data_IF_231343434828
#
_entry.id   IF_231343434828
#
_cell.length_a   1.000
_cell.length_b   1.000
_cell.length_c   1.000
_cell.angle_alpha   90.00
_cell.angle_beta   90.00
_cell.angle_gamma   90.00
#
_symmetry.space_group_name_H-M   'P 1'
#
loop_
_entity.id
_entity.type
_entity.pdbx_description
1 polymer ?
#
# COMPACT_ATOMS: atom_id res chain seq x y z
N UNK A 1 25.11 9.09 -7.16
CA UNK A 1 25.26 8.38 -6.09
C UNK A 1 25.58 7.33 -6.53
N UNK A 2 26.45 6.02 -6.09
CA UNK A 2 27.07 4.95 -6.98
C UNK A 2 25.98 3.55 -6.18
N UNK A 3 25.32 3.11 -7.14
CA UNK A 3 24.67 2.52 -6.53
C UNK A 3 25.14 1.16 -6.39
N UNK A 4 26.19 0.71 -6.86
CA UNK A 4 26.60 -0.83 -6.31
C UNK A 4 27.34 -0.41 -4.72
N UNK A 5 27.55 0.46 -4.71
CA UNK A 5 27.87 1.10 -3.21
C UNK A 5 26.80 1.00 -1.76
N UNK A 6 25.34 1.29 -2.01
CA UNK A 6 24.66 1.58 -1.83
C UNK A 6 23.41 0.16 -1.41
N UNK A 7 23.86 -0.69 -2.57
CA UNK A 7 23.41 -2.09 -2.32
C UNK A 7 23.46 -2.76 -1.25
N UNK A 8 25.17 -2.62 -0.93
CA UNK A 8 26.08 -3.27 0.12
C UNK A 8 25.40 -2.54 1.70
N UNK A 9 24.64 -1.69 1.74
CA UNK A 9 23.86 -1.07 2.46
C UNK A 9 22.43 -1.51 3.36
N UNK A 10 22.09 -2.27 2.34
CA UNK A 10 20.71 -2.46 2.41
C UNK A 10 20.61 -3.81 3.50
N UNK A 11 19.40 -3.67 4.73
CA UNK A 11 19.55 -5.05 5.41
C UNK A 11 18.11 -5.83 5.20
N UNK A 12 18.01 -7.01 4.99
CA UNK A 12 16.40 -7.55 5.15
C UNK A 12 15.91 -7.38 6.50
N UNK A 13 14.76 -6.76 7.03
CA UNK A 13 14.30 -7.08 8.21
C UNK A 13 13.37 -8.48 8.50
N UNK A 14 13.76 -9.38 8.88
CA UNK A 14 13.75 -10.81 9.36
C UNK A 14 12.27 -10.61 9.88
N UNK A 15 11.28 -11.13 9.11
CA UNK A 15 9.70 -11.32 9.07
C UNK A 15 9.19 -9.41 9.32
N UNK A 16 9.73 -8.85 8.17
CA UNK A 16 9.70 -7.51 8.26
C UNK A 16 8.49 -7.40 7.45
N UNK A 17 7.40 -6.48 7.44
CA UNK A 17 6.12 -6.30 6.62
C UNK A 17 5.82 -4.63 6.92
N UNK A 18 5.00 -4.10 6.54
CA UNK A 18 4.07 -2.73 7.18
C UNK A 18 4.47 -1.66 8.23
N UNK A 19 4.50 -2.71 9.00
CA UNK A 19 4.77 -1.98 10.50
C UNK A 19 6.34 -1.99 11.33
N UNK A 20 7.52 -2.50 10.26
CA UNK A 20 8.89 -2.23 10.62
C UNK A 20 9.31 -0.85 10.37
N UNK A 21 8.53 -0.02 9.99
CA UNK A 21 9.56 1.38 10.29
C UNK A 21 8.47 1.95 11.06
N UNK A 22 9.38 2.66 11.84
CA UNK A 22 8.87 3.45 13.26
C UNK A 22 7.25 4.42 13.19
N UNK A 23 6.48 4.49 13.73
CA UNK A 23 5.53 5.25 14.11
C UNK A 23 4.13 4.57 13.20
N UNK A 24 4.79 3.47 13.31
CA UNK A 24 3.17 2.65 12.20
C UNK A 24 2.67 1.45 13.35
N UNK A 25 1.62 1.14 13.01
CA UNK A 25 0.41 0.11 13.71
C UNK A 25 -0.18 -0.72 12.67
N UNK A 26 -0.37 -1.47 12.90
CA UNK A 26 -1.06 -2.18 11.87
C UNK A 26 -2.19 -3.49 12.20
N UNK A 27 -3.16 -3.80 12.25
CA UNK A 27 -3.71 -4.72 12.66
C UNK A 27 -4.75 -5.60 11.98
N UNK A 28 -5.34 -7.09 12.08
CA UNK A 28 -6.13 -7.41 11.19
C UNK A 28 -6.87 -8.13 12.00
N UNK A 29 -8.79 -8.27 11.62
CA UNK A 29 -9.29 -9.00 12.56
C UNK A 29 -10.58 -9.90 11.27
N UNK A 30 -11.25 -10.82 11.80
CA UNK A 30 -12.48 -11.38 10.81
C UNK A 30 -14.16 -10.08 11.55
N UNK A 31 -14.07 -9.61 10.37
CA UNK A 31 -15.22 -8.58 10.35
C UNK A 31 -16.77 -9.02 9.77
N UNK A 32 -16.67 -10.09 9.59
CA UNK A 32 -18.06 -10.62 8.98
C UNK A 32 -17.78 -10.37 7.31
N UNK A 33 -17.10 -10.24 6.41
CA UNK A 33 -17.08 -9.90 4.73
C UNK A 33 -17.28 -11.20 4.58
N UNK A 34 -16.52 -11.85 5.39
CA UNK A 34 -16.11 -13.50 4.96
C UNK A 34 -17.13 -14.66 5.77
N UNK A 35 -17.74 -15.75 5.40
CA UNK A 35 -18.65 -16.83 6.08
C UNK A 35 -17.65 -17.44 6.82
N UNK A 36 -16.05 -17.72 7.04
CA UNK A 36 -15.77 -18.38 7.41
C UNK A 36 -14.60 -17.74 8.56
N UNK A 37 -15.38 -17.83 10.21
CA UNK A 37 -14.48 -16.87 10.88
C UNK A 37 -13.19 -17.03 11.14
N UNK A 38 -12.40 -17.74 10.81
CA UNK A 38 -10.78 -18.29 10.56
C UNK A 38 -10.26 -17.60 9.57
N UNK A 39 -10.81 -16.92 8.88
CA UNK A 39 -10.33 -16.08 7.67
C UNK A 39 -10.70 -14.41 8.37
N UNK A 40 -9.06 -13.78 8.72
CA UNK A 40 -9.52 -12.67 8.76
C UNK A 40 -9.93 -11.64 7.01
N UNK A 41 -10.53 -10.36 7.78
CA UNK A 41 -11.32 -9.73 6.40
C UNK A 41 -11.24 -8.15 6.84
N UNK A 42 -10.92 -7.62 7.82
CA UNK A 42 -10.60 -6.48 7.55
C UNK A 42 -9.14 -6.13 8.46
N UNK A 43 -8.15 -5.10 7.48
CA UNK A 43 -7.25 -4.99 8.26
C UNK A 43 -7.15 -3.22 8.20
N UNK A 44 -6.21 -2.58 9.41
CA UNK A 44 -6.52 -1.33 9.46
C UNK A 44 -4.34 -1.16 9.77
N UNK A 45 -4.18 -0.31 8.99
CA UNK A 45 -2.90 0.36 9.18
C UNK A 45 -2.59 1.92 9.37
N UNK A 46 -2.54 2.03 10.53
CA UNK A 46 -2.26 3.41 10.72
C UNK A 46 -0.87 4.06 11.12
N UNK A 47 -0.63 5.71 11.29
CA UNK A 47 0.50 5.98 11.75
C UNK A 47 0.39 6.98 13.32
N UNK A 48 1.47 6.79 13.76
CA UNK A 48 1.08 7.51 15.53
C UNK A 48 0.52 9.35 14.82
N UNK A 49 1.45 9.41 14.22
CA UNK A 49 0.97 11.04 13.86
C UNK A 49 0.41 11.37 12.49
N UNK A 50 -0.21 12.37 11.45
CA UNK A 50 -0.21 12.21 10.89
C UNK A 50 0.72 12.30 9.31
N UNK A 51 0.85 10.96 9.00
CA UNK A 51 2.00 10.76 7.60
C UNK A 51 2.21 11.15 6.74
N UNK A 52 2.68 11.84 5.81
CA UNK A 52 2.74 12.15 4.51
C UNK A 52 2.48 10.48 3.59
N UNK A 53 1.74 10.96 2.90
CA UNK A 53 0.83 9.87 2.07
C UNK A 53 0.87 10.41 0.61
N UNK A 54 0.80 9.00 -0.60
CA UNK A 54 0.84 8.94 -1.63
C UNK A 54 0.10 7.71 -2.07
N UNK A 55 -0.50 7.92 -3.19
CA UNK A 55 -1.28 7.11 -3.64
C UNK A 55 -1.36 6.87 -5.49
N UNK A 56 -1.08 5.72 -5.24
CA UNK A 56 -1.50 5.16 -6.72
C UNK A 56 -2.85 4.52 -7.19
N UNK A 57 -3.43 4.69 -8.29
CA UNK A 57 -4.69 3.78 -8.23
C UNK A 57 -5.10 3.32 -10.01
N UNK A 58 -5.82 2.17 -9.78
CA UNK A 58 -6.45 1.54 -11.09
C UNK A 58 -6.71 2.89 -12.00
N UNK A 59 -6.24 2.40 -13.29
CA UNK A 59 -6.27 3.55 -14.75
C UNK A 59 -8.18 2.99 -15.20
N UNK A 60 -8.33 2.01 -14.59
CA UNK A 60 -9.75 1.64 -15.13
C UNK A 60 -10.38 2.87 -14.80
N UNK A 61 -11.87 2.70 -16.23
CA UNK A 61 -12.76 3.91 -16.03
C UNK A 61 -14.16 3.13 -15.51
N UNK A 62 -14.21 2.24 -15.08
CA UNK A 62 -15.09 1.43 -13.95
C UNK A 62 -14.36 1.25 -12.69
N UNK A 63 -13.87 2.72 -12.10
CA UNK A 63 -12.96 2.29 -10.91
C UNK A 63 -14.03 1.92 -9.45
N UNK A 64 -13.71 1.20 -8.82
CA UNK A 64 -14.62 0.43 -7.39
C UNK A 64 -14.48 2.15 -6.65
N UNK A 65 -16.25 2.16 -5.64
CA UNK A 65 -15.98 3.06 -5.13
C UNK A 65 -15.05 3.15 -3.77
N UNK A 66 -14.59 2.88 -3.42
CA UNK A 66 -13.07 3.10 -2.17
C UNK A 66 -11.80 3.65 -2.89
N UNK A 67 -12.24 3.29 -4.02
CA UNK A 67 -11.01 3.87 -5.26
C UNK A 67 -11.35 5.16 -5.61
N UNK A 68 -12.36 5.54 -5.49
CA UNK A 68 -13.24 7.26 -5.76
C UNK A 68 -12.92 8.26 -4.52
N UNK A 69 -13.41 7.27 -3.42
CA UNK A 69 -13.21 7.86 -2.28
C UNK A 69 -11.66 8.39 -2.49
N UNK A 70 -10.76 7.32 -1.70
CA UNK A 70 -9.73 7.27 -1.32
C UNK A 70 -9.06 8.40 -2.27
N UNK A 71 -8.79 8.38 -3.26
CA UNK A 71 -8.39 9.21 -4.92
C UNK A 71 -9.03 10.95 -4.16
N UNK A 72 -10.24 10.79 -3.73
CA UNK A 72 -10.23 12.26 -3.28
C UNK A 72 -10.17 12.89 -2.45
N UNK A 73 -9.66 11.98 -1.66
CA UNK A 73 -9.20 12.50 -0.21
C UNK A 73 -7.86 13.04 -0.44
N UNK A 74 -6.87 12.11 -1.30
CA UNK A 74 -5.48 12.76 -1.78
C UNK A 74 -5.93 13.50 -2.38
N UNK A 75 -6.59 14.84 -2.60
CA UNK A 75 -6.72 16.22 -3.14
C UNK A 75 -7.38 15.74 -4.66
N UNK A 76 -7.53 14.85 -5.35
CA UNK A 76 -8.42 14.19 -6.73
C UNK A 76 -7.54 13.54 -7.24
N UNK A 77 -7.98 13.59 -8.75
CA UNK A 77 -6.96 12.35 -9.66
C UNK A 77 -5.51 13.26 -10.39
N UNK A 78 -5.57 14.18 -10.16
CA UNK A 78 -4.39 15.37 -10.07
C UNK A 78 -3.16 15.23 -9.24
N UNK A 79 -3.71 15.45 -8.14
CA UNK A 79 -2.84 15.75 -6.81
C UNK A 79 -2.45 14.13 -6.49
N UNK A 80 -2.73 12.92 -5.81
CA UNK A 80 -2.82 11.81 -5.25
C UNK A 80 -1.75 11.78 -4.47
N UNK A 81 -2.21 12.67 -3.40
CA UNK A 81 -1.34 12.88 -2.00
C UNK A 81 -1.51 13.96 -1.28
N UNK A 82 -1.17 13.37 0.26
CA UNK A 82 -1.70 14.78 1.18
C UNK A 82 -1.19 13.63 2.33
N UNK A 83 -1.81 14.50 3.59
CA UNK A 83 -2.01 14.08 4.86
C UNK A 83 -2.59 13.22 5.52
N UNK A 84 -2.24 11.81 6.14
CA UNK A 84 -3.43 10.88 6.25
C UNK A 84 -3.18 10.09 7.81
N UNK A 85 -3.91 9.64 8.31
CA UNK A 85 -3.63 8.85 9.39
C UNK A 85 -3.63 7.71 9.46
N UNK A 86 -4.26 7.49 8.46
CA UNK A 86 -4.20 5.73 7.74
C UNK A 86 -5.23 5.06 6.66
N UNK A 87 -5.37 3.88 6.75
CA UNK A 87 -5.94 3.35 5.35
C UNK A 87 -6.54 1.71 6.13
N UNK A 88 -7.72 1.74 5.91
CA UNK A 88 -8.81 1.06 6.00
C UNK A 88 -9.22 -0.28 4.92
N UNK A 89 -9.31 -1.31 4.98
CA UNK A 89 -8.46 -2.53 3.69
C UNK A 89 -9.71 -3.68 4.55
N UNK A 90 -10.45 -3.63 3.86
CA UNK A 90 -11.64 -5.11 3.69
C UNK A 90 -11.15 -6.02 2.20
N UNK A 91 -11.73 -7.06 2.69
CA UNK A 91 -11.36 -8.21 2.10
C UNK A 91 -12.58 -9.10 1.76
N UNK A 92 -13.48 -10.05 0.59
CA UNK A 92 -14.24 -10.25 0.63
C UNK A 92 -15.46 -9.94 -0.10
N UNK A 93 -15.56 -8.50 -0.60
CA UNK A 93 -16.38 -7.62 -1.43
C UNK A 93 -15.23 -6.29 -1.66
N UNK A 94 -15.62 -6.41 -2.94
CA UNK A 94 -15.09 -5.40 -3.73
C UNK A 94 -15.67 -4.10 -3.74
N UNK A 95 -16.51 -3.75 -3.32
CA UNK A 95 -17.47 -2.21 -3.53
C UNK A 95 -17.56 -2.04 -5.20
N UNK A 96 -17.21 -2.87 -5.93
CA UNK A 96 -17.19 -2.25 -7.28
C UNK A 96 -18.41 -2.86 -7.96
N UNK A 97 -19.16 -1.66 -8.86
CA UNK A 97 -19.99 -2.00 -9.49
C UNK A 97 -21.63 -1.45 -8.32
N UNK A 98 -21.15 -0.65 -7.58
CA UNK A 98 -22.62 -0.76 -6.27
C UNK A 98 -22.93 0.56 -6.49
N UNK A 99 -22.72 1.17 -7.50
CA UNK A 99 -23.41 2.87 -7.72
C UNK A 99 -22.89 3.79 -6.46
N UNK A 100 -23.71 5.06 -6.02
CA UNK A 100 -24.00 6.04 -5.22
C UNK A 100 -24.01 5.04 -3.95
N UNK A 101 -24.68 4.15 -3.64
CA UNK A 101 -25.07 3.15 -2.72
C UNK A 101 -23.35 2.64 -1.95
N UNK A 102 -22.26 2.58 -2.74
CA UNK A 102 -21.38 1.87 -1.95
C UNK A 102 -20.29 3.08 -1.86
N UNK A 103 -20.56 4.18 -3.25
CA UNK A 103 -19.55 5.19 -2.87
C UNK A 103 -19.76 6.12 -1.28
N UNK A 104 -21.19 5.89 -0.96
CA UNK A 104 -21.75 6.47 0.41
C UNK A 104 -20.91 5.72 1.63
N UNK A 105 -21.16 4.27 1.30
CA UNK A 105 -20.65 3.22 2.57
C UNK A 105 -19.33 3.56 2.42
N UNK A 106 -18.50 3.94 1.58
CA UNK A 106 -16.73 4.05 1.37
C UNK A 106 -16.84 5.18 2.27
N UNK A 107 -17.49 6.40 1.64
CA UNK A 107 -17.30 7.79 2.34
C UNK A 107 -17.22 7.72 3.80
N UNK A 108 -18.30 6.92 4.50
CA UNK A 108 -19.05 6.70 5.93
C UNK A 108 -17.96 6.10 6.87
N UNK A 109 -17.73 4.84 5.73
CA UNK A 109 -16.26 4.49 6.15
C UNK A 109 -15.35 4.79 6.82
N UNK A 110 -15.18 6.06 6.57
CA UNK A 110 -13.65 7.28 6.38
C UNK A 110 -14.19 7.63 8.01
N UNK A 111 -15.72 8.11 7.81
CA UNK A 111 -15.49 9.00 8.65
C UNK A 111 -16.11 8.24 10.05
N UNK A 112 -16.79 7.12 10.26
CA UNK A 112 -16.45 6.36 11.44
C UNK A 112 -14.74 6.00 11.86
N UNK A 113 -14.16 5.56 10.75
CA UNK A 113 -12.79 5.38 11.47
C UNK A 113 -12.37 6.65 12.15
N UNK A 114 -12.63 8.11 11.03
CA UNK A 114 -11.67 9.34 11.79
C UNK A 114 -12.44 9.65 12.76
N UNK A 115 -13.45 9.98 13.40
CA UNK A 115 -14.11 9.74 14.73
C UNK A 115 -13.08 8.92 15.76
N UNK A 116 -12.95 7.91 15.84
CA UNK A 116 -12.24 6.22 16.87
C UNK A 116 -10.69 7.28 16.33
N UNK A 117 -10.09 7.41 15.98
CA UNK A 117 -8.62 7.72 15.31
C UNK A 117 -8.10 8.73 15.41
N UNK A 118 -9.13 9.80 15.87
CA UNK A 118 -8.93 11.29 16.50
C UNK A 118 -8.49 12.37 15.00
N UNK A 119 -8.71 12.38 13.81
CA UNK A 119 -8.68 13.17 12.72
C UNK A 119 -9.88 13.40 11.81
N UNK A 120 -9.67 13.86 10.67
CA UNK A 120 -10.54 14.49 9.34
C UNK A 120 -10.54 13.31 8.54
N UNK A 121 -12.12 12.93 8.22
CA UNK A 121 -12.30 12.08 7.12
C UNK A 121 -11.40 11.85 6.02
N UNK A 122 -11.38 13.02 5.77
CA UNK A 122 -10.20 13.24 4.72
C UNK A 122 -8.69 12.38 4.88
N UNK A 123 -8.78 12.50 6.00
CA UNK A 123 -7.02 11.63 7.26
C UNK A 123 -7.26 10.13 6.70
N UNK A 124 -8.30 9.41 6.38
CA UNK A 124 -8.26 8.51 6.40
C UNK A 124 -8.99 7.63 5.18
N UNK A 125 -7.92 6.22 4.73
CA UNK A 125 -8.03 6.15 3.21
C UNK A 125 -8.70 4.49 3.44
N UNK A 126 -9.99 4.18 2.44
CA UNK A 126 -10.30 2.72 2.13
C UNK A 126 -9.91 1.82 0.56
N UNK A 127 -9.64 0.84 0.94
CA UNK A 127 -9.90 -0.28 -0.22
C UNK A 127 -10.46 -1.17 0.17
N UNK A 128 -10.65 -2.05 -0.90
CA UNK A 128 -11.79 -3.32 -0.95
C UNK A 128 -11.22 -3.98 -1.57
N UNK A 129 -11.86 -5.42 -1.28
CA UNK A 129 -11.17 -6.74 -2.48
C UNK A 129 -11.95 -7.49 -2.07
N UNK A 130 -12.66 -8.37 -3.33
CA UNK A 130 -13.45 -9.41 -3.80
C UNK A 130 -14.27 -8.91 -4.43
N UNK A 131 -15.74 -10.32 -3.66
CA UNK A 131 -16.70 -9.83 -5.33
C UNK A 131 -16.99 -8.88 -5.89
N UNK A 132 -17.35 -8.47 -6.88
CA UNK A 132 -17.58 -7.39 -7.84
C UNK A 132 -18.91 -7.86 -7.83
N UNK A 133 -19.89 -6.57 -7.73
CA UNK A 133 -21.54 -6.03 -8.34
C UNK A 133 -22.52 -6.60 -7.27
N UNK A 134 -21.43 -6.84 -5.82
CA UNK A 134 -22.63 -7.15 -4.24
C UNK A 134 -22.46 -5.83 -3.49
N UNK A 135 -23.41 -5.42 -3.10
CA UNK A 135 -23.48 -4.36 -2.38
C UNK A 135 -23.32 -4.30 -1.15
N UNK A 136 -22.35 -3.48 -0.17
CA UNK A 136 -22.00 -3.58 0.73
C UNK A 136 -22.59 -2.66 1.79
N UNK A 137 -23.48 -3.37 2.89
CA UNK A 137 -23.64 -2.47 3.82
C UNK A 137 -22.53 -1.62 4.87
N UNK A 138 -22.99 -0.66 5.76
CA UNK A 138 -22.04 0.03 6.57
C UNK A 138 -22.09 -0.77 7.96
N UNK A 139 -22.52 -1.77 8.02
CA UNK A 139 -23.21 -2.65 9.88
C UNK A 139 -22.08 -3.39 10.04
N UNK A 140 -20.75 -3.95 8.88
CA UNK A 140 -19.72 -4.16 8.95
C UNK A 140 -18.96 -3.48 9.37
N UNK A 141 -18.89 -2.31 8.75
CA UNK A 141 -17.65 -1.79 9.18
C UNK A 141 -17.81 -0.73 10.85
N UNK A 142 -19.61 -0.52 10.68
CA UNK A 142 -19.97 -0.13 12.46
C UNK A 142 -19.43 -1.05 13.05
N UNK A 143 -19.07 -2.27 13.48
CA UNK A 143 -18.74 -3.37 14.36
C UNK A 143 -17.57 -3.78 14.37
N UNK A 144 -17.05 -3.63 12.99
CA UNK A 144 -15.22 -4.01 12.83
C UNK A 144 -14.16 -2.86 12.63
N UNK A 145 -14.76 -1.49 12.61
CA UNK A 145 -14.02 -0.69 12.90
C UNK A 145 -13.46 -0.03 14.43
N UNK A 146 -14.38 -0.37 15.29
CA UNK A 146 -13.74 -0.47 16.81
C UNK A 146 -12.65 -1.18 17.04
N UNK A 147 -13.29 -2.59 16.51
CA UNK A 147 -12.81 -4.08 17.01
C UNK A 147 -10.55 -3.78 16.37
N UNK A 148 -11.13 -3.28 15.30
CA UNK A 148 -9.44 -3.21 14.53
C UNK A 148 -8.98 -2.67 14.80
N UNK A 149 -9.31 -1.18 15.29
CA UNK A 149 -8.54 -0.04 15.12
C UNK A 149 -8.08 -0.16 16.97
N UNK A 150 -8.88 -0.76 18.13
CA UNK A 150 -8.18 -1.50 19.40
C UNK A 150 -7.50 -2.05 18.92
N UNK A 151 -7.34 -3.27 18.14
CA UNK A 151 -6.40 -4.29 18.12
C UNK A 151 -4.51 -3.93 17.63
N UNK A 152 -4.61 -2.44 17.05
CA UNK A 152 -3.37 -1.63 16.26
C UNK A 152 -2.38 -1.85 17.35
N UNK A 153 -1.20 -2.29 16.74
CA UNK A 153 0.13 -2.76 17.70
C UNK A 153 1.07 -2.74 16.68
N UNK A 154 1.93 -2.54 16.90
CA UNK A 154 3.68 -2.34 16.18
C UNK A 154 3.38 -4.00 15.54
N UNK A 155 3.02 -5.12 16.29
CA UNK A 155 3.35 -6.44 15.60
C UNK A 155 2.11 -6.85 14.68
N UNK A 156 1.35 -5.87 14.01
CA UNK A 156 -0.02 -6.63 13.61
C UNK A 156 0.21 -6.18 12.27
N UNK A 157 1.41 -6.37 11.40
CA UNK A 157 1.66 -6.21 10.25
C UNK A 157 1.35 -7.70 9.36
N UNK A 158 1.71 -9.09 9.94
CA UNK A 158 1.41 -10.12 9.62
C UNK A 158 -0.23 -10.59 9.55
N UNK A 159 -1.13 -9.53 10.56
CA UNK A 159 -2.15 -9.96 10.66
C UNK A 159 -3.20 -8.85 9.39
N UNK A 160 -2.39 -7.96 9.30
CA UNK A 160 -2.88 -7.06 8.60
C UNK A 160 -2.85 -7.33 6.88
N UNK A 161 -1.55 -8.11 6.54
CA UNK A 161 -1.42 -9.14 5.09
C UNK A 161 -2.29 -9.94 5.44
N UNK A 162 -2.44 -10.64 5.81
CA UNK A 162 -3.05 -11.55 5.61
C UNK A 162 -4.71 -11.48 6.06
N UNK A 163 -5.83 -10.07 6.34
CA UNK A 163 -6.44 -9.93 6.30
C UNK A 163 -7.35 -9.40 4.68
N UNK A 164 -5.95 -9.03 4.14
CA UNK A 164 -6.04 -8.50 2.96
C UNK A 164 -6.51 -9.92 1.71
N UNK A 165 -5.65 -10.67 1.81
CA UNK A 165 -5.97 -11.82 1.09
C UNK A 165 -7.04 -11.89 0.35
N UNK A 166 -7.19 -12.49 -0.83
CA UNK A 166 -8.56 -12.96 -1.41
C UNK A 166 -8.21 -14.67 -2.21
N UNK A 167 -7.56 -14.68 -3.01
CA UNK A 167 -7.73 -15.91 -3.82
C UNK A 167 -5.83 -16.31 -3.41
N UNK A 168 -5.22 -15.76 -2.67
CA UNK A 168 -3.46 -15.72 -2.60
C UNK A 168 -3.46 -16.97 -1.75
N UNK A 169 -2.33 -17.40 -2.26
CA UNK A 169 -2.07 -18.41 -0.98
C UNK A 169 -1.26 -18.54 0.05
N UNK A 170 -0.69 -17.03 0.13
CA UNK A 170 0.33 -16.99 1.26
C UNK A 170 -0.07 -15.16 1.29
N UNK A 171 0.41 -14.91 2.47
CA UNK A 171 0.72 -13.43 3.07
C UNK A 171 1.82 -12.73 2.29
N UNK A 172 1.96 -11.50 1.82
CA UNK A 172 2.66 -11.08 0.94
C UNK A 172 3.45 -10.04 2.06
N UNK A 173 4.52 -9.75 2.32
CA UNK A 173 5.30 -8.66 3.23
C UNK A 173 6.95 -8.77 3.11
N UNK A 174 7.18 -7.76 3.34
CA UNK A 174 9.02 -7.46 2.65
C UNK A 174 9.33 -5.89 3.45
N UNK A 175 10.63 -6.35 4.10
CA UNK A 175 10.67 -4.90 4.86
C UNK A 175 12.40 -5.04 4.38
N UNK A 176 12.74 -3.78 4.71
CA UNK A 176 14.51 -3.44 4.45
C UNK A 176 15.02 -2.38 5.00
N UNK A 177 15.98 -2.20 6.51
CA UNK A 177 17.09 -0.99 6.72
C UNK A 177 17.40 -0.76 5.70
N UNK A 178 18.41 0.76 5.49
CA UNK A 178 19.52 1.20 5.09
C UNK A 178 19.86 2.11 6.23
N UNK A 179 21.21 2.39 6.04
CA UNK A 179 21.68 3.75 6.32
C UNK A 179 22.51 4.69 5.93
N UNK A 180 21.57 5.63 5.81
CA UNK A 180 21.71 6.74 5.02
C UNK A 180 23.42 7.24 4.66
N UNK A 181 23.75 7.51 3.64
CA UNK A 181 25.70 7.59 2.85
C UNK A 181 25.66 9.38 3.13
N UNK A 182 24.22 9.80 2.95
CA UNK A 182 24.69 11.35 3.22
C UNK A 182 24.68 12.24 4.23
N UNK A 183 25.50 13.52 4.35
CA UNK A 183 25.85 14.40 5.09
C UNK A 183 24.68 14.66 6.18
N UNK A 184 23.64 14.70 5.65
CA UNK A 184 22.33 15.36 6.23
C UNK A 184 21.52 14.42 7.06
N UNK A 185 21.89 12.99 6.61
CA UNK A 185 21.35 11.95 7.76
C UNK A 185 22.04 11.53 8.01
N UNK A 186 23.79 11.31 8.46
CA UNK A 186 24.97 10.64 8.62
C UNK A 186 23.98 10.02 10.29
N UNK A 187 24.83 8.52 9.64
CA UNK A 187 24.64 7.46 11.00
C UNK A 187 22.59 7.76 10.94
N UNK A 188 21.79 8.16 10.43
CA UNK A 188 20.55 7.47 10.20
C UNK A 188 20.06 6.41 9.18
N UNK A 189 19.18 5.22 10.39
CA UNK A 189 18.89 4.17 9.75
C UNK A 189 17.53 4.15 8.99
N UNK A 190 17.44 4.84 8.07
CA UNK A 190 15.85 4.14 7.63
C UNK A 190 14.94 2.87 7.32
N UNK A 191 14.06 2.52 7.60
CA UNK A 191 13.42 1.60 7.00
C UNK A 191 12.33 1.46 6.03
N UNK A 192 12.02 1.07 5.41
CA UNK A 192 11.24 0.60 4.17
C UNK A 192 10.31 -0.86 4.34
N UNK A 193 9.19 -1.13 4.50
CA UNK A 193 8.47 -2.32 4.88
C UNK A 193 7.09 -1.89 3.94
N UNK A 194 6.83 -3.11 3.73
CA UNK A 194 5.36 -3.03 2.54
C UNK A 194 4.48 -4.52 2.85
N UNK A 195 3.14 -4.40 2.58
CA UNK A 195 2.48 -5.86 2.11
C UNK A 195 1.44 -5.41 0.82
N UNK A 196 1.04 -6.69 0.23
CA UNK A 196 0.54 -6.52 -0.82
C UNK A 196 -0.41 -7.67 -0.38
N UNK A 197 -1.49 -7.87 -1.79
CA UNK A 197 -2.19 -8.90 -2.19
C UNK A 197 -2.61 -9.05 -3.65
N UNK A 198 -2.39 -9.91 -4.30
CA UNK A 198 -2.54 -10.12 -5.43
C UNK A 198 -2.09 -11.40 -6.44
N UNK A 199 -3.09 -12.37 -7.19
CA UNK A 199 -3.39 -13.40 -7.47
C UNK A 199 -3.27 -13.67 -8.97
N UNK A 200 -5.05 -13.27 -8.71
CA UNK A 200 -5.61 -12.97 -10.38
C UNK A 200 -6.14 -12.11 -10.33
N UNK A 201 -6.53 -11.42 -11.96
CA UNK A 201 -6.95 -10.41 -12.29
C UNK A 201 -5.86 -9.15 -12.52
N UNK A 202 -4.72 -10.15 -13.07
CA UNK A 202 -3.62 -9.31 -12.57
C UNK A 202 -3.48 -8.75 -14.47
N UNK A 203 -2.75 -7.47 -14.79
CA UNK A 203 -2.82 -6.86 -16.18
C UNK A 203 -1.48 -5.96 -15.77
N UNK A 204 -0.59 -5.35 -16.75
CA UNK A 204 -0.06 -4.25 -16.51
C UNK A 204 -0.61 -3.10 -16.39
N UNK A 205 -0.43 -1.81 -16.04
CA UNK A 205 -0.73 -0.55 -15.46
C UNK A 205 -2.03 -0.70 -14.38
N UNK A 206 -1.56 -1.47 -13.21
CA UNK A 206 -2.24 -1.39 -12.19
C UNK A 206 -3.31 -2.09 -12.19
N UNK A 207 -3.26 -3.85 -11.74
CA UNK A 207 -4.04 -4.67 -12.01
C UNK A 207 -4.48 -5.65 -10.55
N UNK A 208 -5.43 -5.87 -9.87
CA UNK A 208 -6.03 -6.63 -8.94
C UNK A 208 -5.30 -6.90 -7.89
N UNK A 209 -4.05 -5.83 -7.42
CA UNK A 209 -3.27 -5.55 -6.12
C UNK A 209 -3.70 -4.07 -5.24
N UNK A 210 -3.30 -4.87 -4.17
CA UNK A 210 -3.67 -3.88 -2.78
C UNK A 210 -2.62 -4.07 -2.30
N UNK A 211 -1.79 -2.29 -2.73
CA UNK A 211 -0.44 -2.41 -1.17
C UNK A 211 -0.09 -1.34 -0.49
N UNK A 212 0.18 -1.42 0.52
CA UNK A 212 0.60 -0.43 1.45
C UNK A 212 2.14 -0.78 1.97
N UNK A 213 2.82 0.60 1.36
CA UNK A 213 4.30 0.79 1.62
C UNK A 213 4.28 1.56 2.54
N UNK A 214 5.29 1.53 3.62
CA UNK A 214 5.40 2.09 4.41
C UNK A 214 6.64 2.49 5.12
N UNK A 215 7.42 4.27 5.08
CA UNK A 215 8.66 4.33 5.67
C UNK A 215 8.66 5.27 6.97
N UNK A 216 9.91 5.22 7.88
CA UNK A 216 10.04 6.52 8.99
C UNK A 216 11.20 7.41 8.16
N UNK A 217 11.05 7.28 7.02
CA UNK A 217 12.64 8.58 6.02
C UNK A 217 11.05 9.56 6.34
N UNK A 218 11.97 11.03 6.79
CA UNK A 218 11.23 12.25 6.46
C UNK A 218 10.69 12.52 4.90
N UNK A 219 9.75 12.93 4.71
CA UNK A 219 9.21 13.24 3.21
C UNK A 219 7.86 14.00 3.41
N UNK A 220 7.92 14.81 2.24
CA UNK A 220 7.35 15.57 2.31
C UNK A 220 5.83 14.79 1.13
N UNK A 221 4.64 14.76 1.06
CA UNK A 221 3.82 14.20 0.37
C UNK A 221 4.12 14.23 -1.31
N UNK A 222 4.73 15.23 -1.90
CA UNK A 222 4.60 15.60 -3.01
C UNK A 222 5.93 14.72 -3.46
N UNK A 223 7.21 14.69 -3.05
CA UNK A 223 8.51 14.00 -3.22
C UNK A 223 7.98 12.77 -2.65
N UNK A 224 7.58 12.26 -1.57
CA UNK A 224 6.74 10.98 -1.63
C UNK A 224 5.96 9.72 -2.78
N UNK A 225 5.29 11.22 -3.57
CA UNK A 225 4.83 10.46 -4.75
C UNK A 225 5.28 10.56 -5.77
N UNK A 226 6.39 11.38 -5.95
CA UNK A 226 7.29 10.89 -7.00
C UNK A 226 8.08 9.87 -7.04
N UNK A 227 8.45 9.55 -6.15
CA UNK A 227 8.92 8.14 -5.47
C UNK A 227 8.12 6.71 -5.69
N UNK A 228 6.84 6.83 -5.44
CA UNK A 228 5.67 5.53 -5.18
C UNK A 228 5.31 5.96 -6.56
N UNK A 229 5.43 6.79 -7.48
CA UNK A 229 5.23 6.96 -9.20
C UNK A 229 6.18 6.13 -9.79
N UNK A 230 7.51 6.69 -10.07
CA UNK A 230 8.91 5.80 -10.63
C UNK A 230 8.44 4.70 -10.13
N UNK A 231 8.30 4.18 -9.18
CA UNK A 231 8.54 3.11 -8.54
C UNK A 231 7.68 2.12 -9.09
N UNK A 232 6.18 2.29 -9.16
CA UNK A 232 4.87 1.40 -9.72
C UNK A 232 5.37 1.50 -10.94
N UNK A 233 5.57 2.20 -11.58
CA UNK A 233 5.47 1.96 -13.25
C UNK A 233 7.30 1.10 -13.76
N UNK A 234 7.72 0.75 -12.63
CA UNK A 234 8.59 0.20 -13.07
C UNK A 234 8.66 -1.53 -12.13
N UNK A 235 7.59 -1.69 -11.79
CA UNK A 235 7.61 -3.30 -10.70
C UNK A 235 6.50 -3.34 -10.74
N UNK A 236 5.47 -2.95 -9.99
CA UNK A 236 3.77 -3.71 -9.94
C UNK A 236 3.17 -3.55 -11.41
N UNK A 237 3.55 -2.41 -12.29
CA UNK A 237 2.93 -2.07 -13.31
C UNK A 237 3.76 -3.07 -14.52
N UNK A 238 4.48 -4.03 -14.58
CA UNK A 238 5.08 -5.31 -15.20
C UNK A 238 4.29 -6.29 -14.71
N UNK A 239 3.79 -6.66 -14.03
CA UNK A 239 3.13 -7.65 -13.57
C UNK A 239 1.81 -7.66 -14.10
N UNK A 240 1.80 -9.61 -15.06
CA UNK A 240 0.59 -9.83 -15.65
C UNK A 240 0.54 -11.69 -15.31
N UNK A 241 -0.73 -11.67 -14.83
CA UNK A 241 -0.91 -13.04 -14.81
C UNK A 241 -2.34 -13.77 -15.79
N UNK A 242 -2.99 -12.64 -15.74
CA UNK A 242 -4.88 -13.36 -16.86
C UNK A 242 -5.25 -12.52 -17.58
N UNK A 243 -4.27 -11.01 -17.79
CA UNK A 243 -4.46 -10.35 -18.97
C UNK A 243 -5.92 -9.25 -18.50
N UNK A 244 -6.53 -9.37 -17.32
CA UNK A 244 -7.51 -8.98 -16.87
C UNK A 244 -7.55 -8.10 -15.34
N UNK A 245 -7.86 -6.24 -16.27
CA UNK A 245 -7.80 -5.52 -15.60
C UNK A 245 -8.64 -4.90 -13.81
N UNK A 246 -7.76 -4.40 -13.38
CA UNK A 246 -8.59 -4.73 -12.34
C UNK A 246 -9.60 -3.20 -12.01
N UNK A 247 -10.83 -3.11 -10.75
CA UNK A 247 -11.28 -1.92 -10.78
C UNK A 247 -10.67 -1.46 -9.36
N UNK A 248 -10.30 -2.38 -8.73
CA UNK A 248 -9.98 -1.70 -7.42
C UNK A 248 -8.14 -1.42 -7.03
N UNK A 249 -7.65 -1.32 -7.83
CA UNK A 249 -5.68 -1.57 -7.63
C UNK A 249 -5.54 -0.28 -6.79
N UNK A 250 -4.91 -0.46 -5.98
CA UNK A 250 -4.44 0.73 -4.89
C UNK A 250 -3.16 0.32 -4.38
N UNK A 251 -2.44 1.32 -4.22
CA UNK A 251 -0.98 1.43 -3.75
C UNK A 251 -0.82 2.28 -3.27
N UNK A 252 -0.75 2.50 -1.71
CA UNK A 252 -0.41 3.69 -0.98
C UNK A 252 1.03 3.92 -0.15
N UNK A 253 1.35 4.77 -0.27
CA UNK A 253 2.60 4.77 0.41
C UNK A 253 2.36 6.24 1.57
N UNK A 254 2.80 5.26 2.57
CA UNK A 254 2.97 6.37 3.95
C UNK A 254 4.55 6.51 4.83
N UNK A 255 4.55 8.40 5.06
CA UNK A 255 6.22 8.29 5.28
C UNK A 255 5.74 8.83 6.40
N UNK A 256 6.29 7.99 8.01
CA UNK A 256 6.14 9.18 9.64
C UNK A 256 6.80 10.27 9.77
N UNK A 257 8.37 9.65 9.20
CA UNK A 257 9.35 10.48 9.46
C UNK A 257 10.15 10.76 10.43
N UNK A 258 9.30 9.36 11.69
CA UNK A 258 10.18 9.27 13.27
C UNK A 258 11.43 8.75 13.03
N UNK A 259 12.13 8.36 11.90
CA UNK A 259 13.26 8.05 11.95
C UNK A 259 14.32 9.34 11.65
N UNK A 260 13.85 10.24 11.31
CA UNK A 260 14.81 11.94 11.35
C UNK A 260 13.73 12.76 11.32
N UNK A 261 13.06 12.60 12.85
CA UNK A 261 12.49 14.05 13.05
C UNK A 261 12.96 14.86 13.27
N UNK A 262 14.30 15.38 13.94
CA UNK A 262 14.94 16.54 13.52
C UNK A 262 15.22 16.98 12.78
N UNK A 263 15.51 16.23 11.33
CA UNK A 263 16.41 16.46 9.98
C UNK A 263 14.93 17.27 9.04
N UNK A 264 15.84 18.00 8.29
CA UNK A 264 15.06 18.78 7.03
C UNK A 264 14.35 17.84 6.02
N UNK A 265 13.32 17.75 5.62
CA UNK A 265 12.22 16.72 5.00
C UNK A 265 13.49 16.19 3.77
N UNK A 266 13.53 14.81 2.74
CA UNK A 266 14.33 14.72 1.67
C UNK A 266 13.87 15.38 0.41
N UNK A 267 14.77 16.56 -0.24
CA UNK A 267 14.34 16.95 -1.04
C UNK A 267 14.36 15.71 -2.61
N UNK A 268 13.72 16.04 -3.56
CA UNK A 268 13.95 15.89 -4.93
C UNK A 268 14.69 15.77 -5.33
N UNK A 269 15.71 14.86 -5.97
CA UNK A 269 16.85 14.54 -6.86
C UNK A 269 18.08 15.23 -5.82
N UNK A 270 17.86 15.29 -4.33
CA UNK A 270 18.77 14.73 -3.63
C UNK A 270 19.63 13.38 -3.51
N UNK A 271 20.89 13.17 -3.03
CA UNK A 271 21.68 11.98 -2.85
C UNK A 271 20.68 10.90 -1.86
N UNK A 272 20.03 11.46 -0.82
CA UNK A 272 18.77 10.64 0.05
C UNK A 272 17.62 10.67 -0.57
N UNK A 273 17.35 11.34 -1.25
CA UNK A 273 16.17 10.71 -2.66
C UNK A 273 16.12 9.73 -3.39
N UNK A 274 17.32 9.85 -3.88
CA UNK A 274 17.92 8.45 -4.62
C UNK A 274 18.31 7.00 -3.67
N UNK A 275 18.65 7.39 -2.52
CA UNK A 275 18.64 5.93 -1.42
C UNK A 275 17.38 5.30 -1.16
N UNK A 276 16.11 6.60 -1.21
CA UNK A 276 15.01 6.30 -0.26
C UNK A 276 14.22 5.23 -1.80
N UNK A 277 14.58 5.66 -2.99
CA UNK A 277 13.71 5.84 -4.37
C UNK A 277 14.53 4.20 -4.41
N UNK A 278 15.56 3.93 -4.39
CA UNK A 278 16.39 2.71 -4.62
C UNK A 278 15.61 1.89 -3.49
N UNK A 279 15.34 2.17 -2.38
CA UNK A 279 15.18 1.04 -0.89
C UNK A 279 13.31 1.12 -1.28
N UNK A 280 12.75 2.09 -1.99
CA UNK A 280 11.23 1.65 -2.35
C UNK A 280 11.01 0.61 -3.10
N UNK A 281 11.72 0.83 -4.13
CA UNK A 281 12.27 -0.03 -5.37
C UNK A 281 12.42 -1.38 -4.82
N UNK A 282 13.43 -1.95 -4.09
CA UNK A 282 13.39 -3.30 -3.68
C UNK A 282 12.34 -3.76 -2.66
N UNK A 283 11.73 -3.05 -2.12
CA UNK A 283 10.51 -3.23 -1.28
C UNK A 283 9.19 -3.57 -2.43
N UNK A 284 9.19 -2.68 -3.45
CA UNK A 284 8.22 -3.01 -4.18
C UNK A 284 8.12 -3.83 -5.42
N UNK A 285 9.81 -4.34 -6.15
CA UNK A 285 10.01 -5.39 -6.77
C UNK A 285 9.90 -6.69 -6.48
N UNK A 286 10.58 -6.68 -4.46
CA UNK A 286 10.35 -8.14 -4.28
C UNK A 286 8.86 -8.39 -4.09
N UNK A 287 7.72 -7.28 -3.47
CA UNK A 287 6.49 -7.88 -3.80
C UNK A 287 5.62 -7.69 -5.09
N UNK A 288 5.83 -7.19 -6.06
CA UNK A 288 5.53 -7.62 -7.39
C UNK A 288 5.90 -9.03 -7.45
N UNK A 289 7.02 -9.14 -7.12
CA UNK A 289 7.71 -10.48 -8.07
C UNK A 289 6.61 -11.93 -7.10
N UNK A 290 6.38 -11.34 -5.83
CA UNK A 290 5.83 -12.25 -4.94
C UNK A 290 4.34 -12.41 -4.92
N UNK A 291 3.65 -11.93 -6.20
CA UNK A 291 2.47 -11.59 -6.51
C UNK A 291 2.73 -12.31 -8.15
N UNK A 292 3.56 -11.82 -8.78
CA UNK A 292 3.30 -12.59 -10.31
C UNK A 292 4.19 -14.27 -9.70
N UNK A 293 4.77 -14.70 -9.00
CA UNK A 293 5.24 -16.05 -8.24
C UNK A 293 3.82 -16.94 -7.23
N UNK A 294 2.95 -16.06 -6.76
CA UNK A 294 1.42 -16.78 -6.46
C UNK A 294 0.46 -16.69 -7.17
N UNK A 295 0.75 -16.44 -8.78
CA UNK A 295 -0.42 -16.08 -9.81
C UNK A 295 -1.56 -17.12 -9.94
N UNK A 296 -2.85 -17.14 -9.86
CA UNK A 296 -3.73 -18.26 -9.91
C UNK A 296 -3.43 -19.34 -10.85
N UNK A 297 -3.02 -20.11 -11.19
CA UNK A 297 -2.67 -21.41 -11.99
C UNK A 297 -1.27 -21.40 -12.49
N UNK A 298 -0.63 -20.66 -11.91
CA UNK A 298 0.73 -20.11 -11.99
C UNK A 298 1.87 -21.42 -11.09
N UNK A 299 2.62 -22.01 -12.17
CA UNK A 299 3.44 -23.26 -11.79
C UNK A 299 5.33 -22.56 -11.68
N UNK A 300 5.18 -21.38 -11.90
CA UNK A 300 6.45 -21.13 -12.53
C UNK A 300 6.65 -19.49 -12.88
N UNK A 301 7.46 -18.90 -12.24
CA UNK A 301 7.52 -17.65 -12.32
C UNK A 301 8.44 -17.29 -13.78
N UNK A 302 8.06 -16.61 -14.40
CA UNK A 302 8.83 -15.88 -16.29
C UNK A 302 9.31 -14.66 -16.33
N UNK A 303 10.27 -14.18 -16.65
CA UNK A 303 10.96 -13.09 -16.44
C UNK A 303 10.65 -12.99 -17.86
N UNK A 304 10.19 -11.99 -18.55
CA UNK A 304 10.85 -11.45 -19.79
C UNK A 304 11.24 -10.20 -20.10
N UNK A 305 12.75 -10.06 -20.37
CA UNK A 305 13.33 -8.88 -21.02
C UNK A 305 13.14 -8.62 -22.49
N UNK A 306 13.25 -7.26 -22.60
CA UNK A 306 12.82 -6.76 -23.41
C UNK A 306 14.37 -5.96 -23.73
N UNK A 307 15.44 -5.95 -24.90
CA UNK A 307 16.26 -5.29 -25.08
C UNK A 307 16.28 -5.04 -26.69
N UNK A 308 17.27 -3.87 -26.88
CA UNK A 308 17.10 -3.12 -28.30
C UNK A 308 15.79 -2.17 -28.58
N UNK A 309 14.90 -1.80 -27.44
CA UNK A 309 13.58 -0.98 -28.46
C UNK A 309 14.26 0.27 -28.43
N UNK A 310 13.19 1.03 -29.01
CA UNK A 310 13.26 2.13 -29.58
C UNK A 310 13.17 3.58 -28.11
N UNK A 311 12.66 2.96 -27.77
CA UNK A 311 11.98 3.62 -25.71
C UNK A 311 11.63 2.77 -25.02
N UNK A 312 11.62 2.90 -23.68
CA UNK A 312 11.15 2.28 -22.34
C UNK A 312 9.92 1.38 -22.76
N UNK A 313 9.21 2.40 -23.52
CA UNK A 313 7.77 2.50 -23.95
C UNK A 313 7.20 1.15 -24.74
N UNK A 314 8.57 0.84 -25.87
CA UNK A 314 8.27 0.23 -26.63
C UNK A 314 8.29 -1.35 -26.39
#
# INVERSE_FOLDING_TARGET
MNIDHFETCIRTVPAGGVTSPKGFKAAGIHAGFRKNPQRLDMACVTADELASCAGVFTTNRFCAAPVQVSRQNLGGAEKGYGLVKGIVINSGNANAATGEQGRAVAAETCEIASQILGCESEQVLVASTGVIGQTLGIELFETGLPAVIDALCVSGGADAARAIMTTDTHSKEYAISYTSQTLQYADCTFTVGGMCKGSGMIMPNMATMIAVITTDAPVEPRVLHSILKQTVDVTFNKVTVDSDSSTNDTCIMLASGAAGADAAPIEKGSDAYNELLYAVHEVCETLARTIASDGEGASRLVTVNVTGAATDED
#
